data_IF_027633121200
#
_entry.id   IF_027633121200
#
_cell.length_a   1.000
_cell.length_b   1.000
_cell.length_c   1.000
_cell.angle_alpha   90.00
_cell.angle_beta   90.00
_cell.angle_gamma   90.00
#
_symmetry.space_group_name_H-M   'P 1'
#
loop_
_entity.id
_entity.type
_entity.pdbx_description
1 polymer ?
#
# COMPACT_ATOMS: atom_id res chain seq x y z
N UNK A 1 31.97 0.74 0.96
CA UNK A 1 33.21 1.27 2.30
C UNK A 1 32.83 1.75 3.57
N UNK A 2 31.23 2.13 3.84
CA UNK A 2 30.66 1.53 5.65
C UNK A 2 30.42 0.44 5.71
N UNK A 3 30.41 -0.42 5.10
CA UNK A 3 29.91 -2.23 5.88
C UNK A 3 31.44 -2.71 6.29
N UNK A 4 32.59 -2.51 6.01
CA UNK A 4 33.93 -2.83 6.14
C UNK A 4 33.91 -2.23 7.64
N UNK A 5 33.88 -0.89 8.26
CA UNK A 5 34.15 0.51 9.07
C UNK A 5 32.80 -0.90 9.63
N UNK A 6 31.63 -0.75 9.89
CA UNK A 6 30.68 -1.38 10.73
C UNK A 6 31.30 -2.60 11.29
N UNK A 7 31.30 -3.76 10.25
CA UNK A 7 32.06 -5.02 10.98
C UNK A 7 33.13 -4.54 11.74
N UNK A 8 33.74 -3.80 11.31
CA UNK A 8 35.38 -3.63 12.54
C UNK A 8 34.85 -3.16 13.97
N UNK A 9 33.77 -2.28 14.05
CA UNK A 9 33.77 -1.55 14.94
C UNK A 9 32.66 -2.88 15.76
N UNK A 10 31.94 -3.45 15.27
CA UNK A 10 30.78 -4.72 16.46
C UNK A 10 31.98 -5.51 16.35
N UNK A 11 32.82 -6.59 15.67
CA UNK A 11 34.02 -7.76 15.95
C UNK A 11 34.85 -6.63 16.10
N UNK A 12 34.85 -5.52 16.84
CA UNK A 12 35.73 -5.14 17.98
C UNK A 12 36.96 -6.04 18.72
N UNK A 13 37.72 -6.51 18.86
CA UNK A 13 38.57 -8.11 19.93
C UNK A 13 38.92 -7.30 21.27
N UNK A 14 37.98 -7.00 22.07
CA UNK A 14 38.21 -6.31 23.23
C UNK A 14 37.59 -7.42 24.23
N UNK A 15 38.69 -8.14 24.65
CA UNK A 15 38.48 -9.63 25.54
C UNK A 15 37.99 -9.20 26.92
N UNK A 16 37.37 -8.13 26.94
CA UNK A 16 36.65 -7.44 28.12
C UNK A 16 34.65 -6.88 27.54
N UNK A 17 34.81 -7.94 26.62
CA UNK A 17 32.96 -7.28 26.22
C UNK A 17 32.40 -7.17 27.49
N UNK A 18 31.86 -6.65 27.90
CA UNK A 18 30.89 -6.45 29.00
C UNK A 18 28.99 -6.78 28.40
N UNK A 19 29.02 -7.92 29.30
CA UNK A 19 27.22 -8.44 28.23
C UNK A 19 26.39 -7.25 28.31
N UNK A 20 26.40 -6.26 28.71
CA UNK A 20 25.56 -4.45 28.65
C UNK A 20 26.19 -4.22 27.40
N UNK A 21 27.76 -4.20 27.08
CA UNK A 21 28.11 -3.34 25.86
C UNK A 21 27.58 -4.56 24.40
N UNK A 22 27.01 -5.84 24.80
CA UNK A 22 27.12 -6.82 23.63
C UNK A 22 25.47 -6.49 23.11
N UNK A 23 24.37 -6.34 24.40
CA UNK A 23 23.56 -6.01 24.45
C UNK A 23 22.99 -4.53 23.55
N UNK A 24 23.49 -3.77 23.72
CA UNK A 24 23.42 -2.36 23.15
C UNK A 24 23.99 -2.05 21.38
N UNK A 25 25.08 -2.78 21.55
CA UNK A 25 25.49 -3.49 19.59
C UNK A 25 24.40 -3.89 19.30
N UNK A 26 24.14 -5.58 19.99
CA UNK A 26 22.61 -6.06 19.07
C UNK A 26 21.46 -4.91 18.89
N UNK A 27 21.02 -4.46 19.59
CA UNK A 27 19.67 -3.46 19.57
C UNK A 27 20.42 -2.60 18.70
N UNK A 28 21.12 -1.99 18.23
CA UNK A 28 21.27 -0.98 17.55
C UNK A 28 21.76 -1.46 15.61
N UNK A 29 22.25 -2.71 16.06
CA UNK A 29 22.06 -3.62 14.39
C UNK A 29 20.86 -4.08 14.03
N UNK A 30 19.65 -4.46 15.08
CA UNK A 30 18.64 -4.72 14.21
C UNK A 30 17.96 -3.64 13.83
N UNK A 31 18.09 -2.79 14.12
CA UNK A 31 17.00 -1.70 13.03
C UNK A 31 17.80 -1.27 12.05
N UNK A 32 19.19 -1.77 11.79
CA UNK A 32 19.39 -1.47 10.50
C UNK A 32 19.65 -2.03 9.41
N UNK A 33 19.47 -4.03 10.05
CA UNK A 33 18.94 -4.51 8.73
C UNK A 33 17.09 -4.52 8.42
N UNK A 34 16.39 -4.28 9.43
CA UNK A 34 14.77 -4.03 8.96
C UNK A 34 14.53 -3.09 8.11
N UNK A 35 15.31 -1.89 7.42
CA UNK A 35 14.04 -0.90 6.16
C UNK A 35 15.02 -2.17 4.74
N UNK A 36 15.74 -2.51 5.10
CA UNK A 36 16.56 -3.84 3.61
C UNK A 36 15.41 -5.15 3.71
N UNK A 37 14.99 -5.49 4.50
CA UNK A 37 13.58 -6.62 4.58
C UNK A 37 12.17 -5.17 3.92
N UNK A 38 12.01 -4.00 4.72
CA UNK A 38 10.79 -3.76 4.32
C UNK A 38 10.34 -2.89 2.81
N UNK A 39 11.87 -3.11 2.18
CA UNK A 39 11.97 -2.37 1.06
C UNK A 39 10.72 -2.44 -0.10
N UNK A 40 10.94 -3.35 -0.14
CA UNK A 40 9.33 -3.71 -0.61
C UNK A 40 7.81 -3.54 -0.19
N UNK A 41 7.82 -3.84 0.85
CA UNK A 41 6.57 -3.68 1.45
C UNK A 41 6.02 -2.18 1.56
N UNK A 42 6.94 -1.27 1.40
CA UNK A 42 6.48 -0.02 1.52
C UNK A 42 6.09 0.41 -0.25
N UNK A 43 5.94 0.21 -1.13
CA UNK A 43 5.28 0.16 -1.89
C UNK A 43 3.82 -0.38 -2.19
N UNK A 44 4.00 -1.61 -1.31
CA UNK A 44 2.54 -2.61 -1.43
C UNK A 44 1.58 -1.72 -0.69
N UNK A 45 1.91 -0.69 0.85
CA UNK A 45 1.32 0.25 1.41
C UNK A 45 0.89 1.05 0.52
N UNK A 46 1.57 1.74 -0.13
CA UNK A 46 0.92 2.64 -1.05
C UNK A 46 -0.50 2.52 -2.20
N UNK A 47 -0.03 1.13 -2.54
CA UNK A 47 -0.61 0.28 -4.25
C UNK A 47 -2.15 0.11 -3.11
N UNK A 48 -2.11 0.22 -1.91
CA UNK A 48 -3.11 -0.39 -1.26
C UNK A 48 -4.09 0.62 -0.74
N UNK A 49 -3.21 1.97 -0.59
CA UNK A 49 -4.24 2.83 -0.32
C UNK A 49 -4.49 3.72 -1.05
N UNK A 50 -3.90 3.67 -2.62
CA UNK A 50 -4.48 4.12 -3.47
C UNK A 50 -5.63 3.97 -4.49
N UNK A 51 -5.87 2.41 -4.51
CA UNK A 51 -6.73 1.48 -5.04
C UNK A 51 -8.33 1.26 -4.61
N UNK A 52 -8.27 2.34 -3.48
CA UNK A 52 -9.79 2.40 -3.08
C UNK A 52 -10.14 4.01 -4.12
N UNK A 53 -9.08 4.76 -3.70
CA UNK A 53 -9.00 6.63 -4.56
C UNK A 53 -9.75 6.15 -5.42
N UNK A 54 -8.98 5.28 -6.41
CA UNK A 54 -9.38 4.94 -8.17
C UNK A 54 -10.07 3.87 -8.10
N UNK A 55 -11.31 3.24 -7.40
CA UNK A 55 -12.16 2.63 -7.36
C UNK A 55 -13.72 3.41 -7.09
N UNK A 56 -13.08 4.75 -6.37
CA UNK A 56 -13.81 6.08 -6.17
C UNK A 56 -14.03 6.86 -6.95
N UNK A 57 -13.15 6.99 -7.94
CA UNK A 57 -12.73 7.66 -9.14
C UNK A 57 -13.28 7.30 -10.33
N UNK A 58 -13.71 5.77 -10.45
CA UNK A 58 -14.62 5.02 -11.31
C UNK A 58 -15.81 5.47 -11.47
N UNK A 59 -16.49 5.46 -9.91
CA UNK A 59 -17.55 5.83 -9.49
C UNK A 59 -18.44 7.24 -10.14
N UNK A 60 -17.22 8.31 -10.14
CA UNK A 60 -17.36 9.62 -10.42
C UNK A 60 -17.72 9.56 -12.19
N UNK A 61 -16.93 8.61 -13.03
CA UNK A 61 -16.86 8.31 -14.24
C UNK A 61 -18.08 7.76 -15.06
N UNK A 62 -18.60 6.86 -13.91
CA UNK A 62 -19.74 6.04 -14.10
C UNK A 62 -20.83 7.04 -14.20
N UNK A 63 -20.76 7.56 -12.73
CA UNK A 63 -22.23 8.85 -13.02
C UNK A 63 -22.04 10.06 -14.13
N UNK A 64 -20.78 10.58 -14.64
CA UNK A 64 -20.77 11.15 -16.35
C UNK A 64 -21.45 10.45 -17.01
N UNK A 65 -21.12 9.42 -17.15
CA UNK A 65 -21.59 8.48 -18.91
C UNK A 65 -23.17 8.49 -18.15
N UNK A 66 -23.48 8.52 -16.76
CA UNK A 66 -24.89 8.24 -16.70
C UNK A 66 -25.94 9.48 -17.14
N UNK A 67 -25.40 10.77 -16.79
CA UNK A 67 -25.44 11.78 -16.55
C UNK A 67 -25.71 11.97 -18.24
N UNK A 68 -24.91 11.85 -19.16
CA UNK A 68 -24.49 11.74 -20.62
C UNK A 68 -25.74 11.63 -21.08
N UNK A 69 -25.92 10.10 -20.67
CA UNK A 69 -26.84 8.81 -21.36
C UNK A 69 -28.05 9.49 -20.98
N UNK A 70 -28.40 10.37 -20.29
CA UNK A 70 -29.94 11.24 -19.81
C UNK A 70 -30.02 12.19 -21.12
N UNK A 71 -28.67 13.18 -21.18
CA UNK A 71 -28.52 14.20 -22.07
C UNK A 71 -28.92 13.99 -23.34
N UNK A 72 -28.51 12.51 -23.85
CA UNK A 72 -28.66 12.43 -25.29
C UNK A 72 -30.03 11.62 -25.66
N UNK A 73 -30.80 10.42 -24.68
CA UNK A 73 -32.09 9.98 -24.58
C UNK A 73 -33.22 10.55 -23.78
N UNK A 74 -32.89 11.84 -23.14
CA UNK A 74 -33.44 12.36 -22.63
C UNK A 74 -34.08 11.05 -21.41
N UNK A 75 -34.91 11.57 -20.44
CA UNK A 75 -35.56 10.38 -19.70
C UNK A 75 -35.83 8.97 -19.63
N UNK A 76 -35.45 8.62 -20.96
CA UNK A 76 -36.07 7.79 -21.47
C UNK A 76 -36.20 6.26 -21.62
N UNK A 77 -35.06 5.86 -20.72
CA UNK A 77 -34.58 4.47 -20.59
C UNK A 77 -34.04 4.15 -19.05
N UNK A 78 -35.07 3.84 -18.32
CA UNK A 78 -34.28 3.29 -16.94
C UNK A 78 -33.47 2.87 -16.47
N UNK A 79 -33.21 1.68 -17.70
CA UNK A 79 -32.19 0.72 -17.67
C UNK A 79 -30.48 1.13 -18.19
N UNK A 80 -30.70 1.98 -19.20
CA UNK A 80 -29.88 2.76 -19.36
C UNK A 80 -29.23 3.57 -18.27
N UNK A 81 -29.90 4.45 -17.12
CA UNK A 81 -29.81 4.51 -16.22
C UNK A 81 -29.17 3.98 -14.95
N UNK A 82 -30.05 2.91 -14.32
CA UNK A 82 -29.46 1.47 -14.06
C UNK A 82 -28.25 1.23 -14.36
N UNK A 83 -27.90 1.00 -15.62
CA UNK A 83 -26.89 0.51 -16.09
C UNK A 83 -25.33 1.09 -15.17
N UNK A 84 -25.14 2.00 -15.96
CA UNK A 84 -24.68 3.26 -15.24
C UNK A 84 -24.13 3.22 -13.55
N UNK A 85 -24.91 3.25 -12.77
CA UNK A 85 -25.13 3.17 -11.50
C UNK A 85 -24.24 2.20 -11.21
N UNK A 86 -24.93 1.43 -11.57
CA UNK A 86 -24.00 -0.51 -11.60
C UNK A 86 -23.21 -0.77 -11.46
N UNK A 87 -22.55 -0.06 -12.63
CA UNK A 87 -21.04 0.22 -13.36
C UNK A 87 -20.72 0.86 -12.24
N UNK A 88 -20.73 2.36 -11.86
CA UNK A 88 -20.01 3.14 -10.60
C UNK A 88 -20.20 2.02 -9.35
N UNK A 89 -21.03 1.05 -8.46
CA UNK A 89 -20.43 0.33 -7.70
C UNK A 89 -19.89 -0.87 -7.72
N UNK A 90 -19.62 -1.35 -9.47
CA UNK A 90 -18.43 -2.69 -9.40
C UNK A 90 -17.17 -1.81 -9.32
N UNK A 91 -17.10 -0.68 -9.61
CA UNK A 91 -15.62 -0.30 -9.85
C UNK A 91 -15.30 0.21 -8.49
N UNK A 92 -16.06 0.29 -7.44
CA UNK A 92 -16.20 0.87 -6.09
C UNK A 92 -15.79 -0.69 -5.41
N UNK A 93 -16.26 -2.01 -5.90
CA UNK A 93 -16.31 -3.67 -5.21
C UNK A 93 -14.85 -3.60 -5.52
N UNK A 94 -14.29 -3.50 -7.02
CA UNK A 94 -12.88 -3.56 -7.42
C UNK A 94 -11.84 -3.09 -6.78
N UNK A 95 -12.02 -2.04 -6.59
CA UNK A 95 -11.10 -1.28 -5.55
C UNK A 95 -11.03 -1.67 -4.03
N UNK A 96 -11.99 -1.84 -3.49
CA UNK A 96 -12.14 -2.78 -2.06
C UNK A 96 -11.08 -4.25 -2.22
N UNK A 97 -12.09 -5.10 -3.32
CA UNK A 97 -11.17 -6.39 -3.49
C UNK A 97 -9.57 -6.56 -4.08
N UNK A 98 -8.91 -5.12 -4.01
CA UNK A 98 -7.63 -5.13 -4.13
C UNK A 98 -7.03 -4.52 -3.29
N UNK A 99 -7.81 -3.58 -2.75
CA UNK A 99 -7.19 -3.13 -1.21
C UNK A 99 -7.18 -3.71 0.00
N UNK A 100 -8.17 -4.82 0.22
CA UNK A 100 -8.38 -5.21 1.35
C UNK A 100 -7.37 -6.20 1.55
N UNK A 101 -7.19 -7.20 0.49
CA UNK A 101 -5.73 -8.13 0.53
C UNK A 101 -4.63 -7.81 0.92
N UNK A 102 -4.26 -6.27 0.03
CA UNK A 102 -2.85 -5.70 -0.24
C UNK A 102 -2.76 -4.95 0.98
N UNK A 103 -3.55 -4.82 2.12
CA UNK A 103 -3.47 -4.23 3.41
C UNK A 103 -3.16 -5.50 4.42
N UNK A 104 -3.65 -6.72 4.26
CA UNK A 104 -3.08 -7.57 5.15
C UNK A 104 -1.92 -7.92 4.91
N UNK A 105 -1.42 -7.71 3.42
CA UNK A 105 0.34 -8.46 3.07
C UNK A 105 1.06 -7.66 3.79
N UNK A 106 0.76 -6.54 3.89
CA UNK A 106 1.21 -4.90 4.71
C UNK A 106 1.81 -4.83 5.67
N UNK A 107 0.11 -5.50 6.63
CA UNK A 107 0.48 -5.32 7.76
C UNK A 107 1.66 -6.54 8.76
N UNK A 108 2.97 -5.89 8.18
CA UNK A 108 3.70 -6.85 8.90
C UNK A 108 4.31 -5.42 9.74
#
# INVERSE_FOLDING_TARGET
TIHRSWLRCVLGTDPELSMETLELRLDEAIPQETPRMESGIGMVKVIAAIAPMLGLLGTVVGMIATFQAITLFGTGDPKLMAGGISEALVTTMQGLVVAVPMLFLSAD
#
